data_IF_772138716327
#
_entry.id   IF_772138716327
#
_cell.length_a   1.000
_cell.length_b   1.000
_cell.length_c   1.000
_cell.angle_alpha   90.00
_cell.angle_beta   90.00
_cell.angle_gamma   90.00
#
_symmetry.space_group_name_H-M   'P 1'
#
loop_
_entity.id
_entity.type
_entity.pdbx_description
1 polymer ?
#
# COMPACT_ATOMS: atom_id res chain seq x y z
N UNK A 1 2.18 21.00 -26.06
CA UNK A 1 2.57 21.70 -24.38
C UNK A 1 3.25 21.04 -23.25
N UNK A 2 4.03 21.86 -23.36
CA UNK A 2 4.86 21.65 -22.23
C UNK A 2 4.51 21.84 -20.98
N UNK A 3 4.88 20.62 -20.01
CA UNK A 3 3.94 20.99 -18.66
C UNK A 3 5.14 21.37 -18.04
N UNK A 4 6.04 22.94 -17.76
CA UNK A 4 6.68 23.12 -17.30
C UNK A 4 6.37 23.20 -15.87
N UNK A 5 6.49 22.14 -15.06
CA UNK A 5 6.41 22.04 -13.60
C UNK A 5 7.59 22.99 -12.99
N UNK A 6 7.35 23.94 -12.77
CA UNK A 6 8.11 24.65 -11.91
C UNK A 6 8.32 24.42 -10.37
N UNK A 7 9.34 24.17 -10.16
CA UNK A 7 9.81 23.66 -9.43
C UNK A 7 10.08 24.91 -8.29
N UNK A 8 8.92 25.09 -7.88
CA UNK A 8 8.57 26.41 -6.92
C UNK A 8 8.75 25.66 -5.32
N UNK A 9 10.44 25.92 -5.11
CA UNK A 9 11.18 25.68 -3.74
C UNK A 9 10.89 26.52 -3.03
N UNK A 10 10.18 27.14 -2.96
CA UNK A 10 9.42 28.08 -1.91
C UNK A 10 8.00 27.58 -1.86
N UNK A 11 8.00 26.87 -0.49
CA UNK A 11 8.12 26.96 0.64
C UNK A 11 7.57 25.72 0.65
N UNK A 12 9.00 24.47 0.85
CA UNK A 12 8.79 23.10 1.83
C UNK A 12 8.91 23.57 3.22
N UNK A 13 9.40 24.53 3.97
CA UNK A 13 9.30 24.63 5.22
C UNK A 13 7.98 24.82 5.58
N UNK A 14 7.42 25.60 5.02
CA UNK A 14 5.81 25.81 5.14
C UNK A 14 4.69 24.45 5.65
N UNK A 15 5.58 23.67 4.76
CA UNK A 15 4.31 22.42 5.01
C UNK A 15 5.08 21.17 5.78
N UNK A 16 6.54 21.33 5.90
CA UNK A 16 7.38 20.40 6.47
C UNK A 16 6.49 20.13 8.02
N UNK A 17 6.52 19.44 8.87
CA UNK A 17 6.05 19.62 10.25
C UNK A 17 6.68 20.24 10.97
N UNK A 18 6.76 21.18 11.84
CA UNK A 18 7.46 22.11 12.43
C UNK A 18 8.30 21.22 13.50
N UNK A 19 7.99 20.01 14.07
CA UNK A 19 8.55 19.50 15.24
C UNK A 19 9.87 18.16 14.62
N UNK A 20 10.13 17.91 13.06
CA UNK A 20 11.15 18.37 12.24
C UNK A 20 12.01 19.28 12.41
N UNK A 21 13.24 18.79 13.00
CA UNK A 21 14.43 19.56 12.78
C UNK A 21 15.25 19.36 11.64
N UNK A 22 14.76 20.80 11.11
CA UNK A 22 15.71 20.54 9.50
C UNK A 22 16.93 21.32 9.83
N UNK A 23 17.54 21.56 11.14
CA UNK A 23 18.89 21.62 11.24
C UNK A 23 20.06 20.78 11.04
N UNK A 24 19.45 19.63 10.70
CA UNK A 24 19.96 18.14 10.95
C UNK A 24 19.46 17.41 9.10
N UNK A 25 20.13 17.08 8.53
CA UNK A 25 20.45 16.09 6.98
C UNK A 25 19.20 15.29 7.50
N UNK A 26 18.26 15.30 6.99
CA UNK A 26 17.03 14.11 6.85
C UNK A 26 17.24 13.18 5.83
N UNK A 27 18.24 12.60 6.35
CA UNK A 27 18.23 11.10 5.10
C UNK A 27 16.99 10.62 4.50
N UNK A 28 16.90 10.47 3.63
CA UNK A 28 16.03 9.84 2.84
C UNK A 28 14.54 11.07 2.27
N UNK A 29 14.59 12.12 3.22
CA UNK A 29 13.72 13.23 3.08
C UNK A 29 13.39 13.77 1.50
N UNK A 30 14.61 13.34 0.65
CA UNK A 30 14.26 14.07 -0.79
C UNK A 30 13.41 12.81 -1.52
N UNK A 31 13.92 11.81 -1.30
CA UNK A 31 13.23 10.77 -2.06
C UNK A 31 11.65 10.19 -1.31
N UNK A 32 11.84 10.30 0.05
CA UNK A 32 10.61 10.44 0.28
C UNK A 32 9.35 11.46 -0.21
N UNK A 33 9.63 12.69 -0.49
CA UNK A 33 8.68 13.94 -1.35
C UNK A 33 9.06 13.41 -2.79
N UNK A 34 9.23 12.34 -3.21
CA UNK A 34 9.57 11.91 -4.64
C UNK A 34 8.05 11.23 -4.72
N UNK A 35 8.34 10.36 -3.90
CA UNK A 35 7.60 9.57 -3.45
C UNK A 35 5.85 9.63 -3.14
N UNK A 36 5.87 10.66 -2.60
CA UNK A 36 4.35 11.75 -1.63
C UNK A 36 4.01 12.32 -3.64
N UNK A 37 4.96 13.16 -3.82
CA UNK A 37 4.59 13.65 -5.08
C UNK A 37 3.97 12.26 -5.94
N UNK A 38 4.75 11.37 -6.55
CA UNK A 38 4.02 10.16 -7.44
C UNK A 38 2.98 9.66 -6.79
N UNK A 39 2.44 9.92 -5.71
CA UNK A 39 1.08 9.07 -5.05
C UNK A 39 0.00 9.62 -5.56
N UNK A 40 -0.22 11.08 -5.68
CA UNK A 40 -1.10 12.15 -6.10
C UNK A 40 -1.17 12.87 -7.11
N UNK A 41 -0.27 11.98 -8.12
CA UNK A 41 -0.04 12.14 -9.37
C UNK A 41 -1.66 12.32 -10.24
N UNK A 42 -2.20 13.56 -11.14
CA UNK A 42 -3.25 13.44 -11.76
C UNK A 42 -3.66 12.44 -12.54
N UNK A 43 -2.60 11.81 -13.61
CA UNK A 43 -2.46 10.08 -13.84
C UNK A 43 -2.41 9.05 -13.01
N UNK A 44 -3.60 8.54 -13.12
CA UNK A 44 -3.64 7.11 -12.82
C UNK A 44 -2.24 6.18 -13.22
N UNK A 45 -1.79 6.36 -14.34
CA UNK A 45 -0.94 5.57 -14.75
C UNK A 45 0.52 6.26 -14.02
N UNK A 46 0.41 7.28 -13.59
CA UNK A 46 1.77 7.39 -13.11
C UNK A 46 1.71 7.71 -12.03
N UNK A 47 0.90 7.09 -10.77
CA UNK A 47 0.64 6.88 -9.51
C UNK A 47 1.47 5.24 -9.33
N UNK A 48 2.72 4.95 -8.15
CA UNK A 48 2.91 3.86 -7.78
C UNK A 48 1.93 2.92 -7.04
N UNK A 49 2.22 1.61 -7.44
CA UNK A 49 0.94 0.57 -7.10
C UNK A 49 1.41 0.66 -5.39
N UNK A 50 0.66 0.06 -5.00
CA UNK A 50 1.63 -0.06 -3.14
C UNK A 50 2.36 -0.92 -2.86
N UNK A 51 2.66 -1.83 -3.40
CA UNK A 51 3.92 -2.52 -3.45
C UNK A 51 4.70 -1.80 -3.58
N UNK A 52 4.73 -0.82 -4.70
CA UNK A 52 6.03 -0.04 -4.85
C UNK A 52 6.52 1.10 -3.76
N UNK A 53 5.08 1.52 -3.47
CA UNK A 53 4.99 2.22 -2.14
C UNK A 53 5.97 1.91 -1.26
N UNK A 54 5.35 0.34 -0.69
CA UNK A 54 5.92 -0.17 0.12
C UNK A 54 7.36 -0.40 0.16
N UNK A 55 7.74 -0.89 -1.16
CA UNK A 55 8.90 -0.92 -1.49
C UNK A 55 10.24 0.14 -1.16
N UNK A 56 9.34 1.26 -1.79
CA UNK A 56 10.57 2.34 -1.13
C UNK A 56 10.39 2.91 -0.24
N UNK A 57 9.43 2.81 0.73
CA UNK A 57 9.03 3.39 2.12
C UNK A 57 10.51 2.44 2.94
N UNK A 58 10.45 1.07 2.78
CA UNK A 58 11.48 0.84 3.24
C UNK A 58 13.36 0.93 2.64
N UNK A 59 13.28 0.99 1.23
CA UNK A 59 14.31 1.47 1.05
C UNK A 59 14.76 2.96 1.83
N UNK A 60 13.77 3.94 1.71
CA UNK A 60 13.96 5.34 2.71
C UNK A 60 14.36 4.74 3.98
N UNK A 61 13.94 4.53 4.50
CA UNK A 61 14.18 3.91 6.02
C UNK A 61 15.36 3.15 6.15
N UNK A 62 16.07 1.74 5.11
CA UNK A 62 17.78 2.16 4.75
C UNK A 62 18.80 2.95 4.83
N UNK A 63 18.04 4.12 4.14
CA UNK A 63 19.07 5.46 3.81
C UNK A 63 19.03 6.05 4.72
N UNK A 64 18.24 6.00 5.42
CA UNK A 64 17.77 6.46 6.71
C UNK A 64 18.85 6.16 8.11
N UNK A 65 19.16 4.92 7.85
CA UNK A 65 19.87 4.41 8.83
C UNK A 65 19.28 3.48 9.85
N UNK A 66 17.84 3.15 9.50
CA UNK A 66 17.31 2.21 10.38
C UNK A 66 17.40 0.66 10.19
N UNK A 67 18.19 0.28 10.68
CA UNK A 67 18.69 -1.38 10.74
C UNK A 67 17.25 -2.04 11.44
N UNK A 68 17.00 -2.50 9.99
CA UNK A 68 15.86 -3.08 10.25
C UNK A 68 16.27 -4.45 10.21
N UNK A 69 16.82 -5.09 11.38
CA UNK A 69 17.08 -6.83 12.01
C UNK A 69 15.33 -7.05 12.29
N UNK A 70 14.16 -7.01 11.89
CA UNK A 70 13.47 -7.25 11.73
C UNK A 70 12.64 -7.82 10.93
N UNK A 71 12.32 -8.87 10.92
CA UNK A 71 11.79 -10.34 10.25
C UNK A 71 10.64 -9.78 9.47
N UNK A 72 10.66 -9.19 8.68
CA UNK A 72 9.11 -8.79 7.77
C UNK A 72 8.53 -10.40 7.07
N UNK A 73 7.88 -11.31 8.41
CA UNK A 73 6.69 -12.26 7.60
C UNK A 73 6.12 -11.88 6.98
N UNK A 74 5.93 -12.03 5.83
CA UNK A 74 4.84 -11.96 5.04
C UNK A 74 4.08 -12.97 5.22
N UNK A 75 2.73 -12.42 5.26
CA UNK A 75 1.55 -13.29 5.76
C UNK A 75 0.60 -12.62 4.55
N UNK A 76 1.08 -12.96 3.54
CA UNK A 76 1.01 -13.66 2.00
C UNK A 76 -0.28 -14.81 2.25
N UNK A 77 -1.44 -15.10 2.47
CA UNK A 77 -1.88 -16.00 2.14
C UNK A 77 -2.08 -16.16 0.45
N UNK A 78 -1.81 -17.23 -0.01
CA UNK A 78 -1.91 -17.39 -1.57
C UNK A 78 -2.84 -18.52 -0.94
N UNK A 79 -4.20 -18.24 -1.26
CA UNK A 79 -5.15 -18.71 -1.24
C UNK A 79 -4.91 -20.06 -2.98
N UNK A 80 -4.68 -21.07 -2.84
CA UNK A 80 -4.55 -22.15 -3.78
C UNK A 80 -6.23 -22.88 -3.73
N UNK A 81 -6.45 -21.83 -4.96
CA UNK A 81 -7.94 -22.64 -5.16
C UNK A 81 -7.51 -24.29 -6.21
N UNK A 82 -7.37 -24.89 -5.39
CA UNK A 82 -7.46 -26.48 -5.90
C UNK A 82 -9.27 -26.49 -6.52
N UNK A 83 -9.67 -26.39 -7.32
CA UNK A 83 -10.31 -26.98 -8.04
C UNK A 83 -10.36 -28.90 -8.50
N UNK A 84 -11.50 -29.32 -7.62
CA UNK A 84 -10.96 -31.15 -7.66
C UNK A 84 -11.63 -31.66 -6.69
N UNK A 85 -12.67 -32.06 -7.20
CA UNK A 85 -13.69 -33.55 -6.70
C UNK A 85 -14.17 -33.37 -4.99
N UNK A 86 -15.45 -33.54 -5.46
CA UNK A 86 -16.36 -34.51 -4.98
C UNK A 86 -15.67 -35.18 -3.58
N UNK A 87 -16.22 -35.25 -2.36
CA UNK A 87 -15.90 -36.34 -1.24
C UNK A 87 -17.16 -36.23 -0.11
N UNK A 88 -18.15 -36.64 -0.12
CA UNK A 88 -19.42 -36.35 0.66
C UNK A 88 -18.79 -36.51 2.13
N UNK A 89 -18.52 -35.89 3.26
CA UNK A 89 -18.39 -36.02 4.15
C UNK A 89 -19.03 -34.73 5.32
N UNK A 90 -20.30 -35.83 5.67
CA UNK A 90 -21.04 -35.06 6.42
C UNK A 90 -20.58 -34.19 7.42
N UNK A 91 -19.52 -34.00 8.24
CA UNK A 91 -18.94 -33.56 9.28
C UNK A 91 -17.19 -33.03 9.20
N UNK A 92 -17.76 -31.72 8.76
CA UNK A 92 -16.24 -30.66 9.22
C UNK A 92 -16.85 -29.76 9.60
N UNK A 93 -17.18 -29.27 10.92
CA UNK A 93 -17.72 -27.78 11.50
C UNK A 93 -16.25 -27.62 11.94
N UNK A 94 -16.29 -26.12 11.14
CA UNK A 94 -15.30 -25.22 11.94
C UNK A 94 -14.94 -24.05 10.52
N UNK A 95 -15.13 -22.73 10.45
CA UNK A 95 -15.20 -21.87 11.08
C UNK A 95 -16.43 -21.07 11.20
N UNK A 96 -16.74 -20.98 12.33
CA UNK A 96 -17.62 -19.62 12.85
C UNK A 96 -16.94 -18.85 12.47
N UNK A 97 -17.29 -17.29 11.98
CA UNK A 97 -16.74 -16.00 12.11
C UNK A 97 -18.09 -15.64 11.82
N UNK A 98 -18.82 -15.34 12.58
CA UNK A 98 -19.91 -14.27 12.65
C UNK A 98 -19.97 -12.98 12.39
N UNK A 99 -19.99 -12.84 10.73
CA UNK A 99 -19.91 -11.42 10.44
C UNK A 99 -20.71 -10.43 10.47
N UNK A 100 -21.30 -9.73 11.70
CA UNK A 100 -22.14 -8.88 12.40
C UNK A 100 -22.24 -8.18 11.06
N UNK A 101 -22.44 -8.08 9.54
CA UNK A 101 -22.55 -7.14 8.61
C UNK A 101 -23.25 -7.97 7.75
N UNK A 102 -24.79 -7.50 7.57
CA UNK A 102 -25.93 -7.94 6.64
C UNK A 102 -25.70 -7.20 5.75
N UNK A 103 -25.24 -8.25 4.00
CA UNK A 103 -25.64 -7.60 3.11
C UNK A 103 -26.31 -8.83 2.23
N UNK A 104 -27.46 -8.17 1.77
CA UNK A 104 -28.53 -8.79 1.11
C UNK A 104 -27.94 -9.75 -0.65
N UNK A 105 -27.30 -10.85 -0.55
CA UNK A 105 -27.03 -10.86 -1.84
C UNK A 105 -27.75 -11.09 -2.85
N UNK A 106 -27.92 -9.68 -4.33
CA UNK A 106 -28.75 -9.53 -4.52
C UNK A 106 -28.40 -10.97 -6.24
N UNK A 107 -29.12 -12.10 -5.71
CA UNK A 107 -29.16 -12.85 -7.31
C UNK A 107 -29.17 -12.18 -8.33
N UNK A 108 -28.36 -12.33 -8.88
CA UNK A 108 -28.41 -11.65 -10.68
C UNK A 108 -28.99 -13.44 -11.80
N UNK A 109 -30.32 -13.61 -11.67
CA UNK A 109 -30.61 -14.95 -12.58
C UNK A 109 -29.78 -14.86 -14.16
N UNK A 110 -29.16 -15.36 -14.65
CA UNK A 110 -28.90 -15.28 -15.87
C UNK A 110 -29.64 -16.77 -16.44
N UNK A 111 -30.98 -16.40 -16.87
CA UNK A 111 -31.30 -17.23 -17.87
C UNK A 111 -30.86 -17.33 -19.17
N UNK A 112 -30.57 -18.45 -19.46
CA UNK A 112 -30.36 -19.47 -20.93
C UNK A 112 -31.17 -20.36 -20.85
#
# INVERSE_FOLDING_TARGET
MDNQRKKDSSNLEDILDPTLDLSKPLKGLERYLDLAIRCVEESSAGRPTMNEVEKELENIQQLAGFDNNVERVSTSTTYSETTGESSYHPYNKKVFFEYSGSFPHSEIELQK
#
